data_IF_615541881262
#
_entry.id   IF_615541881262
#
_cell.length_a   1.000
_cell.length_b   1.000
_cell.length_c   1.000
_cell.angle_alpha   90.00
_cell.angle_beta   90.00
_cell.angle_gamma   90.00
#
_symmetry.space_group_name_H-M   'P 1'
#
loop_
_entity.id
_entity.type
_entity.pdbx_description
1 polymer ?
#
# COMPACT_ATOMS: atom_id res chain seq x y z
N UNK A 1 35.53 44.68 -42.08
CA UNK A 1 34.30 44.96 -41.02
C UNK A 1 33.20 43.95 -40.77
N UNK A 2 33.73 43.05 -41.08
CA UNK A 2 32.34 41.86 -41.13
C UNK A 2 32.60 40.74 -40.29
N UNK A 3 33.87 40.44 -39.87
CA UNK A 3 34.33 39.58 -39.03
C UNK A 3 33.41 39.29 -37.61
N UNK A 4 33.55 40.29 -36.59
CA UNK A 4 33.43 40.38 -35.08
C UNK A 4 31.94 40.06 -35.30
N UNK A 5 31.15 41.66 -36.30
CA UNK A 5 29.86 41.47 -36.32
C UNK A 5 29.04 39.96 -36.28
N UNK A 6 29.92 39.11 -37.15
CA UNK A 6 29.34 37.48 -37.19
C UNK A 6 29.25 36.99 -36.28
N UNK A 7 30.50 37.00 -35.03
CA UNK A 7 31.34 36.42 -34.01
C UNK A 7 30.50 37.20 -33.04
N UNK A 8 29.77 38.32 -33.01
CA UNK A 8 29.07 39.08 -31.65
C UNK A 8 27.38 39.59 -31.99
N UNK A 9 26.95 38.81 -33.18
CA UNK A 9 25.84 39.09 -34.01
C UNK A 9 24.89 37.98 -33.13
N UNK A 10 24.30 39.00 -32.33
CA UNK A 10 22.98 38.36 -31.79
C UNK A 10 22.32 37.37 -32.19
N UNK A 11 22.97 35.83 -32.13
CA UNK A 11 21.40 34.83 -32.78
C UNK A 11 20.17 35.27 -32.34
N UNK A 12 19.59 35.12 -33.64
CA UNK A 12 18.07 35.68 -33.45
C UNK A 12 17.23 34.66 -32.02
N UNK A 13 16.77 35.13 -31.45
CA UNK A 13 16.43 34.82 -30.43
C UNK A 13 14.79 33.65 -31.23
N UNK A 14 15.76 32.70 -30.54
CA UNK A 14 14.85 31.42 -30.98
C UNK A 14 13.33 31.30 -30.21
N UNK A 15 12.31 31.48 -31.31
CA UNK A 15 10.92 31.65 -30.84
C UNK A 15 10.97 30.72 -29.65
N UNK A 16 10.37 31.18 -28.44
CA UNK A 16 10.21 30.59 -27.35
C UNK A 16 8.39 29.52 -27.91
N UNK A 17 8.29 28.57 -27.82
CA UNK A 17 6.61 28.08 -28.10
C UNK A 17 6.20 27.81 -27.20
N UNK A 18 5.33 28.35 -26.70
CA UNK A 18 4.45 28.35 -25.56
C UNK A 18 3.24 27.35 -25.59
N UNK A 19 3.23 25.96 -25.55
CA UNK A 19 2.37 25.29 -25.43
C UNK A 19 1.38 24.51 -24.37
N UNK A 20 0.41 25.02 -23.90
CA UNK A 20 -0.54 24.96 -22.73
C UNK A 20 -0.18 22.90 -22.31
N UNK A 21 -0.41 22.81 -21.35
CA UNK A 21 -0.18 21.59 -20.68
C UNK A 21 -1.12 20.36 -21.41
N UNK A 22 -2.36 20.63 -21.49
CA UNK A 22 -3.43 19.60 -22.00
C UNK A 22 -3.14 19.38 -23.53
N UNK A 23 -2.37 20.43 -24.45
CA UNK A 23 -2.33 19.94 -26.10
C UNK A 23 -0.67 19.99 -26.13
N UNK A 24 0.01 19.35 -25.13
CA UNK A 24 1.55 19.15 -25.18
C UNK A 24 1.59 17.76 -26.07
N UNK A 25 0.79 16.86 -25.89
CA UNK A 25 0.89 15.44 -26.84
C UNK A 25 0.57 15.65 -28.20
N UNK A 26 -0.51 16.40 -28.60
CA UNK A 26 -1.11 17.25 -29.82
C UNK A 26 0.24 17.90 -30.43
N UNK A 27 0.93 18.53 -29.80
CA UNK A 27 2.10 19.65 -30.40
C UNK A 27 3.21 18.70 -30.63
N UNK A 28 3.10 17.60 -29.58
CA UNK A 28 4.46 16.89 -29.70
C UNK A 28 4.36 15.99 -30.93
N UNK A 29 3.27 15.45 -31.47
CA UNK A 29 2.80 14.69 -32.68
C UNK A 29 2.86 15.38 -34.15
N UNK A 30 2.35 16.75 -34.12
CA UNK A 30 2.86 17.74 -34.99
C UNK A 30 4.50 18.15 -34.82
N UNK A 31 5.06 18.27 -33.98
CA UNK A 31 6.43 18.34 -34.08
C UNK A 31 7.39 17.51 -34.78
N UNK A 32 7.10 15.92 -34.38
CA UNK A 32 7.42 14.45 -34.56
C UNK A 32 7.20 14.94 -36.00
N UNK A 33 6.02 14.63 -36.78
CA UNK A 33 5.90 14.52 -38.47
C UNK A 33 6.87 15.65 -38.85
N UNK A 34 6.92 16.93 -38.70
CA UNK A 34 7.25 17.90 -39.29
C UNK A 34 8.97 17.57 -39.55
N UNK A 35 9.43 17.10 -38.28
CA UNK A 35 10.74 17.04 -38.14
C UNK A 35 11.75 15.63 -38.51
N UNK A 36 9.98 14.54 -39.04
CA UNK A 36 10.84 13.21 -39.74
C UNK A 36 10.50 13.55 -41.01
N UNK A 37 10.03 14.55 -41.50
CA UNK A 37 9.53 15.00 -42.90
C UNK A 37 11.05 15.85 -42.93
N UNK A 38 11.77 16.61 -42.32
CA UNK A 38 12.68 17.51 -42.83
C UNK A 38 13.79 16.23 -42.69
N UNK A 39 13.60 15.25 -41.63
CA UNK A 39 15.10 14.11 -41.76
C UNK A 39 14.74 13.12 -43.10
N UNK A 40 13.52 13.35 -43.81
CA UNK A 40 13.39 12.40 -44.71
C UNK A 40 14.37 13.58 -45.89
N UNK A 41 14.08 14.74 -45.69
CA UNK A 41 14.17 15.77 -46.87
C UNK A 41 16.02 15.47 -47.13
N UNK A 42 16.36 15.52 -45.43
CA UNK A 42 18.17 15.57 -45.41
C UNK A 42 18.46 14.44 -45.80
N UNK A 43 17.60 12.99 -45.54
CA UNK A 43 18.00 12.19 -46.25
C UNK A 43 17.98 11.70 -47.61
N UNK A 44 17.06 12.45 -48.42
CA UNK A 44 16.93 12.70 -49.57
C UNK A 44 18.08 13.37 -50.67
N UNK A 45 18.23 14.39 -50.13
CA UNK A 45 19.79 15.45 -49.83
C UNK A 45 21.26 14.19 -49.93
N UNK A 46 21.35 13.44 -48.76
CA UNK A 46 22.44 12.98 -48.49
C UNK A 46 22.42 11.50 -49.35
N UNK A 47 21.60 10.81 -49.52
CA UNK A 47 22.28 9.73 -49.95
C UNK A 47 21.89 9.41 -52.02
N UNK A 48 21.92 10.51 -52.32
CA UNK A 48 22.44 10.89 -53.43
C UNK A 48 24.59 10.64 -53.70
N UNK A 49 24.68 11.63 -52.55
CA UNK A 49 26.14 11.29 -52.26
C UNK A 49 26.76 10.33 -51.87
N UNK A 50 26.16 9.70 -51.21
CA UNK A 50 26.40 8.53 -50.33
C UNK A 50 26.42 7.08 -51.63
N UNK A 51 25.35 6.90 -52.81
CA UNK A 51 25.09 6.63 -53.81
C UNK A 51 26.21 6.70 -54.69
N UNK A 52 26.32 8.06 -55.19
CA UNK A 52 27.84 8.41 -55.26
C UNK A 52 29.23 7.79 -55.38
N UNK A 53 29.46 7.66 -53.61
CA UNK A 53 30.44 7.46 -53.10
C UNK A 53 30.86 5.98 -53.64
N UNK A 54 29.68 5.16 -53.44
CA UNK A 54 29.12 3.69 -53.36
C UNK A 54 29.71 3.06 -55.37
N UNK A 55 29.02 4.05 -55.82
CA UNK A 55 29.38 3.95 -57.26
C UNK A 55 31.06 4.24 -57.77
N UNK A 56 31.59 4.97 -57.25
CA UNK A 56 32.70 5.65 -57.47
C UNK A 56 33.67 4.29 -56.69
N UNK A 57 33.89 3.83 -55.92
CA UNK A 57 33.84 2.61 -55.07
C UNK A 57 34.09 1.19 -56.00
N UNK A 58 32.80 1.03 -57.01
CA UNK A 58 32.71 0.49 -57.66
C UNK A 58 33.68 0.69 -59.11
N UNK A 59 33.56 1.71 -59.52
CA UNK A 59 34.91 1.86 -60.93
C UNK A 59 36.07 1.81 -60.15
N UNK A 60 36.34 2.21 -58.97
CA UNK A 60 37.85 2.00 -58.24
C UNK A 60 38.08 0.14 -57.87
N UNK A 61 36.92 -0.59 -58.34
CA UNK A 61 37.08 -1.85 -58.16
C UNK A 61 37.61 -2.39 -59.27
N UNK A 62 37.11 -2.11 -60.13
CA UNK A 62 37.24 -2.46 -61.51
C UNK A 62 38.23 -1.46 -62.54
N UNK A 63 38.70 -0.42 -62.04
CA UNK A 63 40.33 0.29 -62.27
C UNK A 63 41.37 -0.61 -61.61
N UNK A 64 41.18 -0.99 -60.42
CA UNK A 64 42.52 -1.83 -59.32
C UNK A 64 42.18 -3.22 -60.19
N UNK A 65 40.78 -4.06 -61.01
CA UNK A 65 41.34 -5.15 -61.61
C UNK A 65 41.95 -4.99 -62.97
N UNK A 66 41.39 -3.96 -63.79
CA UNK A 66 42.33 -3.78 -65.02
C UNK A 66 43.56 -3.02 -64.84
N UNK A 67 44.13 -2.46 -64.22
CA UNK A 67 45.29 -1.70 -64.17
C UNK A 67 46.72 -3.11 -64.26
N UNK A 68 47.64 -2.35 -65.15
CA UNK A 68 48.77 -3.13 -65.50
C UNK A 68 49.67 -2.95 -64.63
N UNK A 69 50.98 -3.48 -64.79
CA UNK A 69 51.89 -3.35 -63.80
C UNK A 69 53.14 -2.29 -64.32
N UNK A 70 53.67 -0.91 -63.94
CA UNK A 70 54.13 0.07 -64.65
C UNK A 70 55.91 -0.55 -64.56
N UNK A 71 56.41 -1.45 -64.22
CA UNK A 71 57.33 -2.39 -64.17
C UNK A 71 57.35 -3.39 -65.11
N UNK A 72 57.24 -3.77 -66.15
CA UNK A 72 57.04 -5.22 -66.18
C UNK A 72 58.13 -6.16 -66.20
N UNK A 73 59.62 -5.77 -66.00
CA UNK A 73 60.42 -6.49 -65.35
C UNK A 73 60.38 -7.17 -63.99
N UNK A 74 59.23 -7.56 -63.35
CA UNK A 74 58.77 -7.86 -62.27
C UNK A 74 59.81 -9.65 -62.06
N UNK A 75 59.95 -9.91 -60.61
CA UNK A 75 60.01 -11.67 -60.52
C UNK A 75 58.88 -12.86 -60.96
N UNK A 76 58.58 -13.63 -61.38
CA UNK A 76 57.53 -14.88 -61.72
C UNK A 76 57.51 -14.77 -60.09
N UNK A 77 57.87 -14.86 -59.09
CA UNK A 77 57.51 -15.06 -57.49
C UNK A 77 56.60 -13.67 -57.19
N UNK A 78 57.42 -12.50 -57.16
CA UNK A 78 56.43 -11.48 -56.98
C UNK A 78 55.16 -10.93 -57.99
N UNK A 79 54.81 -11.77 -59.11
CA UNK A 79 53.67 -11.48 -60.03
C UNK A 79 52.54 -12.62 -58.96
N UNK A 80 53.22 -13.73 -58.92
CA UNK A 80 52.06 -14.34 -58.19
C UNK A 80 51.65 -13.84 -56.89
N UNK A 81 52.85 -13.19 -55.64
CA UNK A 81 52.05 -12.50 -54.64
C UNK A 81 51.08 -11.36 -54.86
N UNK A 82 51.41 -10.85 -56.32
CA UNK A 82 50.72 -9.43 -56.63
C UNK A 82 49.51 -9.88 -56.96
N UNK A 83 48.76 -11.26 -57.44
CA UNK A 83 47.82 -11.66 -58.05
C UNK A 83 46.86 -11.85 -57.26
N UNK A 84 47.54 -12.94 -56.18
CA UNK A 84 46.93 -13.27 -54.77
C UNK A 84 46.22 -12.40 -53.97
N UNK A 85 47.15 -11.56 -53.55
CA UNK A 85 46.83 -10.33 -52.72
C UNK A 85 46.11 -9.29 -53.62
N UNK A 86 45.96 -9.03 -54.99
CA UNK A 86 44.79 -8.54 -56.10
C UNK A 86 43.73 -8.82 -55.59
N UNK A 87 43.50 -10.06 -55.69
CA UNK A 87 42.47 -10.91 -55.75
C UNK A 87 41.78 -10.64 -54.72
N UNK A 88 42.44 -11.23 -53.57
CA UNK A 88 41.48 -11.36 -51.84
C UNK A 88 41.31 -9.54 -51.95
N UNK A 89 42.12 -8.73 -51.84
CA UNK A 89 40.95 -7.04 -51.89
C UNK A 89 40.30 -7.01 -52.54
N UNK A 90 40.33 -7.28 -53.88
CA UNK A 90 39.05 -7.33 -55.07
C UNK A 90 37.90 -8.00 -54.23
N UNK A 91 38.06 -9.11 -53.95
CA UNK A 91 36.94 -9.53 -53.07
C UNK A 91 36.55 -8.90 -52.07
N UNK A 92 37.12 -8.54 -50.56
CA UNK A 92 37.00 -7.86 -49.67
C UNK A 92 36.21 -6.87 -50.60
N UNK A 93 36.65 -6.19 -51.36
CA UNK A 93 35.83 -4.28 -51.65
C UNK A 93 34.79 -4.82 -52.27
N UNK A 94 34.84 -5.94 -53.28
CA UNK A 94 33.43 -6.56 -53.40
C UNK A 94 32.18 -6.72 -52.26
N UNK A 95 32.32 -7.40 -51.25
CA UNK A 95 31.96 -8.09 -50.51
C UNK A 95 31.23 -6.70 -49.16
N UNK A 96 32.22 -5.86 -49.16
CA UNK A 96 32.07 -4.74 -48.59
C UNK A 96 30.87 -3.57 -49.38
N UNK A 97 31.16 -3.47 -50.54
CA UNK A 97 30.05 -2.84 -51.56
C UNK A 97 28.92 -3.24 -51.40
N UNK A 98 29.00 -4.78 -51.35
CA UNK A 98 27.53 -5.22 -52.07
C UNK A 98 27.01 -4.98 -50.64
N UNK A 99 27.39 -5.24 -49.54
CA UNK A 99 27.21 -4.93 -48.09
C UNK A 99 26.08 -3.66 -47.35
N UNK A 100 26.91 -2.53 -48.34
CA UNK A 100 26.01 -1.16 -48.12
C UNK A 100 24.89 -0.74 -49.26
N UNK A 101 23.54 -0.72 -48.24
CA UNK A 101 22.92 -0.44 -48.74
C UNK A 101 21.92 0.89 -48.54
N UNK A 102 22.13 1.95 -49.06
CA UNK A 102 21.39 3.53 -48.14
C UNK A 102 20.32 3.24 -47.73
N UNK A 103 20.14 4.12 -47.06
CA UNK A 103 18.60 3.99 -46.12
C UNK A 103 17.54 4.50 -46.74
N UNK A 104 16.30 4.21 -47.06
CA UNK A 104 15.53 4.82 -47.75
C UNK A 104 14.29 5.65 -47.11
N UNK A 105 14.03 5.22 -45.74
CA UNK A 105 13.59 5.87 -44.76
C UNK A 105 14.33 6.31 -43.32
N UNK A 106 14.02 7.36 -42.48
CA UNK A 106 14.53 7.54 -41.82
C UNK A 106 14.80 6.67 -40.31
N UNK A 107 14.03 5.64 -40.33
CA UNK A 107 13.67 4.19 -39.56
C UNK A 107 14.57 3.40 -39.73
N UNK A 108 15.43 3.63 -41.03
CA UNK A 108 16.10 2.62 -41.28
C UNK A 108 17.81 2.80 -40.84
N UNK A 109 17.93 4.49 -40.44
CA UNK A 109 19.32 5.01 -40.51
C UNK A 109 19.94 4.47 -38.88
N UNK A 110 19.29 3.70 -37.96
CA UNK A 110 20.16 2.86 -36.55
C UNK A 110 20.78 1.70 -37.11
N UNK A 111 20.11 0.92 -38.08
CA UNK A 111 20.56 -0.07 -38.38
C UNK A 111 21.56 0.14 -39.74
N UNK A 112 21.59 1.05 -40.28
CA UNK A 112 22.53 1.40 -41.48
C UNK A 112 23.42 1.73 -40.76
N UNK A 113 23.46 2.97 -40.08
CA UNK A 113 25.46 3.51 -39.02
C UNK A 113 25.69 2.48 -38.53
N UNK A 114 25.12 1.51 -37.53
CA UNK A 114 25.45 0.56 -36.72
C UNK A 114 26.08 -0.66 -38.02
N UNK A 115 25.40 -1.02 -38.94
CA UNK A 115 26.18 -2.25 -39.80
C UNK A 115 27.35 -1.25 -40.94
N UNK A 116 27.05 -0.11 -41.16
CA UNK A 116 28.10 0.44 -41.92
C UNK A 116 29.32 0.96 -41.41
N UNK A 117 29.55 0.78 -39.77
CA UNK A 117 30.84 1.00 -38.84
C UNK A 117 31.27 -0.29 -38.70
N UNK A 118 30.27 -1.31 -38.62
CA UNK A 118 30.99 -3.10 -38.40
C UNK A 118 31.92 -3.21 -40.08
N UNK A 119 31.11 -2.45 -40.89
CA UNK A 119 31.58 -2.95 -42.05
C UNK A 119 32.59 -2.38 -42.24
N UNK A 120 33.06 -1.23 -42.51
CA UNK A 120 34.11 -0.57 -42.89
C UNK A 120 35.25 -1.14 -41.91
N UNK A 121 35.06 -1.52 -40.62
CA UNK A 121 36.08 -1.71 -39.25
C UNK A 121 36.26 -3.72 -39.90
N UNK A 122 35.55 -4.33 -40.69
CA UNK A 122 35.58 -5.83 -41.24
C UNK A 122 36.55 -5.50 -42.70
N UNK A 123 36.32 -4.91 -43.15
CA UNK A 123 37.15 -4.38 -44.62
C UNK A 123 37.97 -3.95 -44.22
N UNK A 124 38.89 -3.21 -42.74
CA UNK A 124 40.36 -2.86 -42.97
C UNK A 124 40.91 -3.89 -42.66
N UNK A 125 40.10 -4.87 -42.06
CA UNK A 125 40.80 -5.98 -41.30
C UNK A 125 41.02 -7.06 -42.05
N UNK A 126 40.07 -7.02 -43.14
CA UNK A 126 40.28 -8.36 -44.39
C UNK A 126 41.46 -7.73 -45.12
N UNK A 127 41.57 -6.29 -45.74
CA UNK A 127 42.21 -6.28 -46.64
C UNK A 127 44.24 -5.53 -46.07
N UNK A 128 44.58 -5.41 -44.58
CA UNK A 128 45.33 -5.02 -44.05
C UNK A 128 46.71 -5.77 -44.55
N UNK A 129 46.66 -7.10 -44.79
CA UNK A 129 47.93 -7.75 -45.15
C UNK A 129 48.29 -7.54 -47.13
N UNK A 130 47.18 -7.54 -47.92
CA UNK A 130 47.27 -6.92 -49.19
C UNK A 130 47.54 -5.70 -49.51
N UNK A 131 46.59 -5.24 -49.06
CA UNK A 131 47.05 -3.61 -48.99
C UNK A 131 48.59 -3.29 -48.68
N UNK A 132 49.26 -3.52 -47.86
CA UNK A 132 50.53 -3.35 -47.69
C UNK A 132 51.40 -3.82 -48.95
N UNK A 133 50.68 -5.21 -49.61
CA UNK A 133 51.92 -5.66 -50.29
C UNK A 133 51.27 -5.07 -51.72
N UNK A 134 49.93 -4.76 -52.48
CA UNK A 134 49.77 -4.03 -53.37
C UNK A 134 49.93 -2.56 -53.33
N UNK A 135 50.41 -1.85 -52.14
CA UNK A 135 51.23 -0.55 -52.11
C UNK A 135 52.84 -0.41 -52.68
N UNK A 136 53.37 -2.02 -52.86
CA UNK A 136 54.91 -1.67 -53.70
C UNK A 136 54.27 -1.45 -55.21
N UNK A 137 53.39 -1.99 -55.96
CA UNK A 137 53.18 -2.11 -57.47
C UNK A 137 51.92 -1.60 -57.76
N UNK A 138 50.66 -1.09 -57.01
CA UNK A 138 49.58 -0.38 -57.42
C UNK A 138 49.11 0.67 -56.51
N UNK A 139 49.60 1.29 -55.76
CA UNK A 139 49.88 2.37 -54.50
C UNK A 139 48.84 3.39 -54.95
N UNK A 140 48.38 3.74 -55.90
CA UNK A 140 47.44 4.79 -56.45
C UNK A 140 45.99 3.84 -56.37
N UNK A 141 45.84 3.37 -57.34
CA UNK A 141 44.80 2.14 -57.13
C UNK A 141 44.28 2.02 -56.11
N UNK A 142 44.91 1.78 -54.95
CA UNK A 142 45.02 1.25 -53.56
C UNK A 142 44.53 2.07 -52.66
N UNK A 143 45.19 3.02 -52.71
CA UNK A 143 45.13 4.24 -52.23
C UNK A 143 43.74 4.99 -52.19
N UNK A 144 43.56 5.33 -53.35
CA UNK A 144 42.35 5.43 -53.72
C UNK A 144 40.72 5.04 -53.71
N UNK A 145 40.79 3.37 -53.47
CA UNK A 145 39.83 2.49 -52.99
C UNK A 145 39.29 2.82 -51.23
N UNK A 146 40.32 3.28 -50.72
CA UNK A 146 40.55 3.37 -49.04
C UNK A 146 40.13 4.71 -48.99
N UNK A 147 40.58 5.36 -50.09
CA UNK A 147 39.99 7.00 -50.23
C UNK A 147 38.64 6.69 -50.25
N UNK A 148 37.92 5.95 -51.29
CA UNK A 148 36.15 6.10 -51.87
C UNK A 148 35.48 5.15 -50.42
N UNK A 149 36.20 4.09 -49.35
CA UNK A 149 35.66 3.66 -48.11
C UNK A 149 35.29 4.54 -47.52
N UNK A 150 36.46 5.83 -47.10
CA UNK A 150 36.78 6.33 -45.70
C UNK A 150 35.55 7.41 -46.59
N UNK A 151 35.55 8.16 -47.71
CA UNK A 151 34.30 9.20 -48.44
C UNK A 151 33.04 8.18 -47.93
N UNK A 152 32.80 7.02 -48.27
CA UNK A 152 31.32 6.59 -48.10
C UNK A 152 31.26 6.68 -46.24
N UNK A 153 32.02 5.81 -45.58
CA UNK A 153 32.26 6.22 -44.26
C UNK A 153 32.05 7.91 -43.24
N UNK A 154 32.55 8.92 -43.64
CA UNK A 154 32.15 9.86 -43.80
C UNK A 154 30.75 10.40 -43.87
N UNK A 155 29.97 10.19 -45.01
CA UNK A 155 28.56 10.25 -45.54
C UNK A 155 27.87 9.72 -44.35
N UNK A 156 28.06 8.34 -44.32
CA UNK A 156 27.34 7.65 -43.48
C UNK A 156 27.66 8.41 -42.05
N UNK A 157 28.44 8.69 -41.37
CA UNK A 157 28.59 9.36 -40.31
C UNK A 157 28.00 10.80 -40.18
N UNK A 158 27.59 11.71 -41.65
CA UNK A 158 26.80 12.56 -41.71
C UNK A 158 25.30 12.40 -41.43
N UNK A 159 24.42 11.70 -41.58
CA UNK A 159 23.60 10.83 -41.73
C UNK A 159 23.28 10.39 -40.00
N UNK A 160 23.80 10.46 -39.45
CA UNK A 160 24.12 10.12 -38.09
C UNK A 160 23.34 11.15 -37.36
N UNK A 161 24.04 12.49 -37.74
CA UNK A 161 23.62 13.50 -37.42
C UNK A 161 21.96 14.05 -37.23
N UNK A 162 21.02 13.23 -38.07
CA UNK A 162 20.01 12.95 -38.71
C UNK A 162 19.47 11.94 -37.34
N UNK A 163 20.17 10.86 -37.58
CA UNK A 163 19.54 9.88 -36.55
C UNK A 163 19.36 10.77 -35.11
N UNK A 164 20.52 11.26 -34.46
CA UNK A 164 20.65 11.66 -33.05
C UNK A 164 19.53 12.93 -32.95
N UNK A 165 19.30 13.66 -34.00
CA UNK A 165 17.50 14.40 -34.04
C UNK A 165 16.55 13.89 -33.16
N UNK A 166 16.63 12.73 -34.17
CA UNK A 166 15.18 11.93 -33.92
C UNK A 166 15.19 10.91 -32.60
N UNK A 167 16.84 10.14 -32.14
CA UNK A 167 16.45 9.62 -30.86
C UNK A 167 16.04 10.66 -29.19
N UNK A 168 16.88 12.12 -30.11
CA UNK A 168 16.15 13.36 -29.02
C UNK A 168 14.63 13.58 -29.08
N UNK A 169 13.82 13.48 -29.88
CA UNK A 169 12.37 13.24 -30.11
C UNK A 169 12.05 11.93 -29.49
N UNK A 170 12.09 10.79 -29.60
CA UNK A 170 11.58 9.73 -29.21
C UNK A 170 11.91 10.05 -27.45
N UNK A 171 13.11 10.34 -26.58
CA UNK A 171 13.16 10.45 -25.60
C UNK A 171 12.15 11.97 -25.26
N UNK A 172 11.64 12.99 -26.01
CA UNK A 172 10.94 13.97 -25.54
C UNK A 172 9.49 13.16 -25.67
N UNK A 173 9.29 11.90 -26.50
CA UNK A 173 7.69 11.41 -26.41
C UNK A 173 7.47 10.36 -24.76
N UNK A 174 8.32 10.22 -24.90
CA UNK A 174 8.58 9.12 -23.63
C UNK A 174 8.56 10.05 -22.44
N UNK A 175 9.32 11.30 -22.19
CA UNK A 175 9.38 12.28 -21.08
C UNK A 175 7.90 13.11 -20.78
N UNK A 176 7.16 13.03 -22.09
CA UNK A 176 5.75 13.77 -22.28
C UNK A 176 5.02 12.84 -21.74
N UNK A 177 4.86 11.22 -22.45
CA UNK A 177 4.07 10.08 -21.74
C UNK A 177 4.20 9.94 -20.35
N UNK A 178 5.05 10.05 -19.70
CA UNK A 178 5.39 10.13 -18.16
C UNK A 178 4.59 10.96 -17.24
N UNK A 179 5.03 12.03 -17.97
CA UNK A 179 4.42 13.52 -17.41
C UNK A 179 2.70 13.64 -17.28
N UNK A 180 2.43 12.91 -18.49
CA UNK A 180 1.11 12.83 -18.47
C UNK A 180 0.42 11.73 -17.49
N UNK A 181 1.25 10.60 -17.39
CA UNK A 181 0.92 10.06 -16.43
C UNK A 181 0.42 9.93 -15.06
N UNK A 182 1.80 11.24 -14.63
CA UNK A 182 1.85 11.79 -13.38
C UNK A 182 0.63 12.19 -12.82
N UNK A 183 0.30 13.48 -14.43
CA UNK A 183 -1.23 14.49 -14.00
C UNK A 183 -2.20 13.38 -14.05
N UNK A 184 -2.34 12.58 -14.87
CA UNK A 184 -3.43 11.72 -14.52
C UNK A 184 -4.05 10.84 -13.17
N UNK A 185 -2.57 10.43 -12.90
CA UNK A 185 -2.36 9.55 -11.04
C UNK A 185 -2.56 10.69 -10.24
N UNK A 186 -2.10 11.72 -10.29
CA UNK A 186 -2.51 13.13 -8.98
C UNK A 186 -4.01 13.32 -9.48
N UNK A 187 -4.55 13.87 -10.46
CA UNK A 187 -6.07 13.82 -10.53
C UNK A 187 -7.14 12.79 -10.11
N UNK A 188 -6.35 11.66 -10.13
CA UNK A 188 -6.91 10.82 -9.77
C UNK A 188 -6.94 10.86 -7.84
N UNK A 189 -6.08 10.96 -7.39
CA UNK A 189 -5.77 10.88 -6.04
C UNK A 189 -6.63 12.19 -5.54
N UNK A 190 -6.29 13.26 -6.33
CA UNK A 190 -6.73 14.19 -5.93
C UNK A 190 -8.89 13.78 -5.57
N UNK A 191 -9.31 13.47 -6.58
CA UNK A 191 -10.60 12.56 -6.63
C UNK A 191 -10.99 11.86 -5.66
N UNK A 192 -9.88 11.07 -4.91
CA UNK A 192 -9.90 9.95 -3.72
C UNK A 192 -10.00 10.57 -2.90
N UNK A 193 -9.30 12.01 -2.54
CA UNK A 193 -8.75 12.70 -1.13
C UNK A 193 -10.08 13.36 -1.06
N UNK A 194 -10.57 14.05 -2.14
CA UNK A 194 -12.36 14.71 -1.63
C UNK A 194 -13.46 13.34 -1.58
N UNK A 195 -12.97 12.70 -2.08
CA UNK A 195 -14.30 11.50 -2.23
C UNK A 195 -14.44 10.94 -0.23
N UNK A 196 -12.80 10.57 0.11
CA UNK A 196 -12.72 10.40 1.44
C UNK A 196 -13.22 11.01 2.84
N UNK A 197 -12.74 12.73 2.10
CA UNK A 197 -13.25 14.14 2.75
C UNK A 197 -14.96 14.19 3.21
N UNK A 198 -15.42 14.02 2.10
CA UNK A 198 -17.08 14.02 2.15
C UNK A 198 -17.86 13.11 2.81
N UNK A 199 -17.27 11.91 2.50
CA UNK A 199 -16.84 10.38 3.42
C UNK A 199 -17.01 10.58 5.19
N UNK A 200 -16.21 11.46 5.14
CA UNK A 200 -15.96 11.78 6.52
C UNK A 200 -16.93 12.55 7.16
N UNK A 201 -17.02 13.83 6.63
CA UNK A 201 -18.29 14.62 6.99
C UNK A 201 -19.68 13.95 6.93
N UNK A 202 -19.83 12.64 6.40
CA UNK A 202 -21.20 12.26 6.69
C UNK A 202 -21.18 11.55 7.35
N UNK A 203 -19.87 10.80 7.75
CA UNK A 203 -20.11 9.82 8.98
C UNK A 203 -19.96 10.50 10.15
N UNK A 204 -18.84 12.19 10.37
CA UNK A 204 -19.30 13.09 11.76
C UNK A 204 -20.97 13.28 12.00
N UNK A 205 -21.75 14.02 10.86
CA UNK A 205 -22.95 14.09 11.11
C UNK A 205 -23.68 13.04 11.76
N UNK A 206 -23.71 11.49 11.43
CA UNK A 206 -24.01 10.06 11.04
C UNK A 206 -23.54 10.18 12.94
N UNK A 207 -22.45 10.27 13.65
CA UNK A 207 -22.08 10.04 14.56
C UNK A 207 -22.42 11.19 15.45
N UNK A 208 -22.54 12.43 15.63
CA UNK A 208 -23.28 13.12 16.13
C UNK A 208 -24.99 12.77 16.39
N UNK A 209 -25.56 12.50 15.29
CA UNK A 209 -27.06 11.84 15.38
C UNK A 209 -26.97 10.93 16.34
N UNK A 210 -25.88 9.70 16.08
CA UNK A 210 -26.39 8.36 16.92
C UNK A 210 -25.87 8.71 18.62
N UNK A 211 -25.12 10.11 18.96
CA UNK A 211 -24.21 10.41 20.34
C UNK A 211 -25.82 11.14 20.92
N UNK A 212 -26.56 12.16 19.71
CA UNK A 212 -27.73 12.78 20.24
C UNK A 212 -28.81 11.82 20.44
N UNK A 213 -28.90 10.70 19.71
CA UNK A 213 -30.18 9.58 19.97
C UNK A 213 -29.48 9.18 21.18
N UNK A 214 -28.20 8.40 21.98
CA UNK A 214 -27.84 7.99 23.02
C UNK A 214 -28.56 8.80 24.10
N UNK A 215 -27.98 10.39 24.04
CA UNK A 215 -28.18 11.59 24.89
C UNK A 215 -29.92 11.74 24.99
N UNK A 216 -30.67 11.40 24.03
CA UNK A 216 -32.04 11.67 24.28
C UNK A 216 -32.72 10.21 24.95
N UNK A 217 -32.08 8.60 24.94
CA UNK A 217 -32.76 8.03 25.61
C UNK A 217 -32.34 7.62 27.13
N UNK A 218 -31.32 8.11 27.72
CA UNK A 218 -30.75 8.53 28.71
C UNK A 218 -31.00 9.80 29.23
N UNK A 219 -31.69 10.75 28.89
CA UNK A 219 -32.48 11.95 29.76
C UNK A 219 -34.33 11.36 29.83
N UNK A 220 -34.84 10.37 28.92
CA UNK A 220 -35.92 9.74 29.04
C UNK A 220 -36.46 9.15 30.14
N UNK A 221 -37.88 9.32 30.37
CA UNK A 221 -38.28 9.18 31.67
C UNK A 221 -38.36 7.63 32.00
N UNK A 222 -38.14 6.77 30.71
CA UNK A 222 -37.90 5.28 31.12
C UNK A 222 -36.53 4.74 31.24
N UNK A 223 -35.37 5.44 30.97
CA UNK A 223 -34.24 5.40 31.34
C UNK A 223 -33.95 5.86 32.67
N UNK A 224 -34.56 6.78 33.47
CA UNK A 224 -34.28 7.53 34.67
C UNK A 224 -35.35 6.28 35.64
N UNK A 225 -36.62 5.81 34.97
CA UNK A 225 -36.98 4.57 36.28
C UNK A 225 -36.43 3.05 35.80
N UNK A 226 -35.54 3.17 34.86
CA UNK A 226 -34.48 1.61 34.97
C UNK A 226 -33.37 2.03 36.07
N UNK A 227 -33.09 2.78 35.77
CA UNK A 227 -31.56 3.41 37.08
C UNK A 227 -32.40 3.37 38.27
N UNK A 228 -33.47 3.89 38.60
CA UNK A 228 -34.37 4.16 39.91
C UNK A 228 -34.51 2.37 40.21
N UNK A 229 -35.14 1.67 39.53
CA UNK A 229 -35.26 0.51 39.94
C UNK A 229 -33.93 -0.44 40.02
N UNK A 230 -32.66 -0.30 39.51
CA UNK A 230 -31.47 -0.86 39.95
C UNK A 230 -30.78 -0.75 40.86
N UNK A 231 -31.58 0.47 41.51
CA UNK A 231 -31.13 1.16 42.08
C UNK A 231 -31.70 0.63 43.71
N UNK A 232 -32.89 0.59 43.45
CA UNK A 232 -33.86 -0.19 44.87
C UNK A 232 -33.22 -1.42 44.31
N UNK A 233 -33.35 -2.49 43.79
CA UNK A 233 -32.88 -4.05 43.64
C UNK A 233 -31.59 -4.06 44.15
N UNK A 234 -30.47 -3.13 44.29
CA UNK A 234 -29.40 -2.98 44.90
C UNK A 234 -29.37 -2.52 46.10
N UNK A 235 -30.50 -1.96 46.61
CA UNK A 235 -30.85 -1.99 48.02
C UNK A 235 -31.13 -3.15 49.11
N UNK A 236 -32.37 -3.23 48.05
CA UNK A 236 -33.13 -4.55 48.92
C UNK A 236 -32.02 -6.15 48.58
N UNK A 237 -31.16 -6.03 47.65
CA UNK A 237 -30.03 -7.24 48.26
C UNK A 237 -28.87 -6.62 48.99
N UNK A 238 -28.55 -5.30 49.45
CA UNK A 238 -27.49 -5.25 50.02
C UNK A 238 -28.45 -5.61 51.66
N UNK A 239 -29.84 -4.56 51.67
CA UNK A 239 -30.51 -5.57 53.13
C UNK A 239 -30.59 -7.26 53.20
N UNK A 240 -30.97 -7.82 52.00
CA UNK A 240 -30.88 -9.33 52.23
C UNK A 240 -29.55 -9.80 52.77
N UNK A 241 -28.71 -9.34 52.20
CA UNK A 241 -27.17 -9.81 52.77
C UNK A 241 -26.94 -9.08 53.96
N UNK A 242 -27.34 -8.04 54.62
CA UNK A 242 -27.01 -7.75 55.86
C UNK A 242 -28.15 -8.95 57.17
N UNK A 243 -29.29 -9.04 56.68
CA UNK A 243 -30.24 -9.66 57.25
C UNK A 243 -29.56 -11.45 57.11
N UNK A 244 -29.26 -11.55 55.81
CA UNK A 244 -28.36 -13.19 55.89
C UNK A 244 -27.05 -13.54 57.11
N UNK A 245 -26.69 -12.33 57.47
CA UNK A 245 -25.09 -12.57 58.01
C UNK A 245 -25.76 -12.36 59.24
N UNK A 246 -26.27 -11.73 59.68
CA UNK A 246 -26.93 -11.39 61.36
C UNK A 246 -27.74 -12.70 61.85
N UNK A 247 -28.39 -13.39 60.65
CA UNK A 247 -28.99 -14.77 60.77
C UNK A 247 -27.90 -15.75 60.98
N UNK A 248 -27.04 -15.86 60.13
CA UNK A 248 -25.79 -16.77 60.19
C UNK A 248 -24.70 -16.66 60.73
N UNK A 249 -24.30 -15.23 61.97
CA UNK A 249 -24.03 -15.06 63.05
C UNK A 249 -24.72 -15.99 64.36
N UNK A 250 -26.12 -16.07 64.36
CA UNK A 250 -26.27 -16.65 65.33
C UNK A 250 -26.45 -18.14 65.27
N UNK A 251 -26.46 -18.92 63.55
CA UNK A 251 -26.21 -19.92 63.79
C UNK A 251 -24.90 -20.46 63.88
N UNK A 252 -23.28 -19.28 63.60
CA UNK A 252 -21.97 -19.56 64.40
C UNK A 252 -22.30 -20.02 65.25
N UNK A 253 -22.91 -19.84 66.57
CA UNK A 253 -22.89 -19.34 67.79
C UNK A 253 -23.51 -21.28 68.20
N UNK A 254 -24.15 -21.73 67.55
CA UNK A 254 -24.96 -22.90 67.72
C UNK A 254 -23.80 -24.13 67.35
N UNK A 255 -23.46 -23.42 66.33
CA UNK A 255 -22.86 -24.74 64.65
C UNK A 255 -22.37 -25.95 65.62
N UNK A 256 -20.95 -25.37 66.62
CA UNK A 256 -20.91 -26.62 67.14
C UNK A 256 -21.36 -28.00 68.35
N UNK A 257 -22.39 -27.30 68.16
CA UNK A 257 -23.72 -28.16 68.71
C UNK A 257 -24.13 -28.98 68.04
N UNK A 258 -24.81 -28.14 66.77
CA UNK A 258 -25.42 -29.11 66.13
C UNK A 258 -24.61 -30.09 65.67
N UNK A 259 -23.58 -29.56 65.07
CA UNK A 259 -22.38 -31.06 64.58
C UNK A 259 -22.63 -31.82 65.27
N UNK A 260 -22.21 -31.76 66.62
CA UNK A 260 -22.35 -33.01 67.81
C UNK A 260 -24.02 -33.41 67.73
N UNK A 261 -24.99 -32.65 67.65
CA UNK A 261 -25.88 -33.41 67.47
C UNK A 261 -26.43 -34.32 66.66
N UNK A 262 -26.05 -33.46 65.18
CA UNK A 262 -26.09 -34.21 63.95
C UNK A 262 -25.66 -35.82 64.09
N UNK A 263 -24.60 -36.26 64.88
CA UNK A 263 -24.24 -37.91 64.86
C UNK A 263 -25.27 -38.73 65.74
N UNK A 264 -26.21 -37.88 66.67
CA UNK A 264 -26.93 -38.50 67.77
C UNK A 264 -28.12 -38.76 67.63
N UNK A 265 -29.01 -37.50 66.67
CA UNK A 265 -30.32 -37.38 66.09
C UNK A 265 -30.56 -38.20 65.02
N UNK A 266 -32.15 -38.77 65.34
CA UNK A 266 -33.02 -39.68 64.03
C UNK A 266 -33.14 -38.50 62.58
N UNK A 267 -33.08 -37.10 62.49
CA UNK A 267 -33.13 -36.50 61.91
C UNK A 267 -31.81 -35.77 61.19
N UNK A 268 -30.77 -36.85 61.10
CA UNK A 268 -29.71 -36.54 60.80
C UNK A 268 -29.32 -35.54 59.32
N UNK A 269 -30.66 -35.87 58.44
CA UNK A 269 -30.09 -35.04 56.89
C UNK A 269 -30.76 -33.60 57.28
N UNK A 270 -31.41 -33.47 58.32
CA UNK A 270 -32.13 -32.18 58.41
C UNK A 270 -31.43 -31.28 59.04
N UNK A 271 -30.64 -31.86 60.21
CA UNK A 271 -29.53 -30.98 60.50
C UNK A 271 -28.24 -30.64 59.81
N UNK A 272 -27.62 -31.70 58.89
CA UNK A 272 -26.93 -31.67 57.96
C UNK A 272 -27.37 -30.38 57.02
N UNK A 273 -28.46 -30.30 56.39
CA UNK A 273 -29.29 -29.41 55.53
C UNK A 273 -28.91 -27.73 56.43
N UNK A 274 -28.86 -28.06 57.45
CA UNK A 274 -29.16 -26.56 58.53
C UNK A 274 -27.61 -26.26 58.43
N UNK A 275 -26.06 -27.13 58.91
CA UNK A 275 -25.31 -27.28 58.89
C UNK A 275 -24.92 -26.67 57.60
N UNK A 276 -25.11 -27.31 56.40
CA UNK A 276 -24.68 -26.76 54.97
C UNK A 276 -25.25 -25.07 54.65
N UNK A 277 -26.73 -25.24 54.57
CA UNK A 277 -27.48 -24.00 54.24
C UNK A 277 -28.02 -23.26 55.14
N UNK A 278 -27.93 -23.03 56.22
CA UNK A 278 -28.83 -22.47 57.16
C UNK A 278 -29.88 -21.67 57.25
N UNK A 279 -29.58 -20.74 56.05
CA UNK A 279 -30.74 -19.80 55.76
C UNK A 279 -31.97 -20.24 54.60
N UNK A 280 -31.02 -21.03 53.85
CA UNK A 280 -31.80 -21.63 52.66
C UNK A 280 -33.04 -22.85 53.34
N UNK A 281 -32.45 -23.76 53.89
CA UNK A 281 -33.19 -24.79 55.02
C UNK A 281 -34.31 -24.01 55.81
N UNK A 282 -33.38 -22.84 56.96
CA UNK A 282 -34.65 -21.95 57.45
C UNK A 282 -35.87 -21.64 56.30
N UNK A 283 -35.65 -21.32 55.58
CA UNK A 283 -36.54 -20.58 54.15
C UNK A 283 -37.41 -21.24 54.26
N UNK A 284 -37.24 -22.69 53.70
CA UNK A 284 -38.15 -23.52 53.20
C UNK A 284 -38.74 -24.77 54.68
N UNK A 285 -38.39 -24.12 55.80
CA UNK A 285 -39.10 -25.03 56.60
C UNK A 285 -39.85 -24.30 57.55
N UNK A 286 -41.27 -24.81 56.49
CA UNK A 286 -42.77 -24.04 57.13
C UNK A 286 -42.88 -24.60 58.69
N UNK A 287 -42.90 -25.56 58.95
CA UNK A 287 -43.02 -26.01 60.39
C UNK A 287 -41.67 -25.65 61.29
N UNK A 288 -40.91 -25.08 61.31
CA UNK A 288 -40.53 -24.04 61.70
C UNK A 288 -39.25 -25.93 62.61
N UNK A 289 -39.11 -26.68 62.12
CA UNK A 289 -38.59 -28.10 62.60
C UNK A 289 -37.31 -27.85 63.40
N UNK A 290 -37.03 -26.17 63.12
CA UNK A 290 -35.19 -26.50 63.78
C UNK A 290 -35.70 -26.19 65.45
N UNK A 291 -36.57 -25.18 65.45
CA UNK A 291 -36.78 -25.42 66.87
C UNK A 291 -37.16 -26.63 67.84
N UNK A 292 -37.97 -27.50 67.19
CA UNK A 292 -37.81 -28.79 67.94
C UNK A 292 -36.13 -29.37 67.92
N UNK A 293 -35.37 -29.66 67.15
CA UNK A 293 -34.35 -29.65 67.04
C UNK A 293 -33.18 -29.16 68.08
N UNK A 294 -33.58 -27.64 68.12
CA UNK A 294 -32.90 -26.75 69.33
C UNK A 294 -33.50 -27.06 70.85
N UNK A 295 -34.73 -27.74 70.74
CA UNK A 295 -35.19 -28.04 72.18
C UNK A 295 -34.23 -29.25 72.56
N UNK A 296 -34.58 -30.27 71.86
CA UNK A 296 -34.01 -31.75 71.48
C UNK A 296 -32.10 -31.86 71.90
N UNK A 297 -31.72 -30.58 71.23
CA UNK A 297 -30.34 -30.52 71.33
C UNK A 297 -29.61 -30.07 73.16
N UNK A 298 -30.86 -28.89 73.34
CA UNK A 298 -30.47 -28.74 74.76
C UNK A 298 -31.01 -29.51 75.74
N UNK A 299 -31.66 -30.43 75.93
CA UNK A 299 -31.39 -31.21 76.89
C UNK A 299 -29.81 -32.31 76.49
N UNK A 300 -29.80 -32.55 75.50
CA UNK A 300 -28.58 -33.50 75.41
C UNK A 300 -27.19 -32.27 76.06
N UNK A 301 -27.56 -31.45 75.87
CA UNK A 301 -26.77 -30.28 76.07
C UNK A 301 -26.32 -30.38 77.90
N UNK A 302 -27.56 -30.09 78.47
CA UNK A 302 -27.81 -29.99 80.08
C UNK A 302 -27.41 -30.92 80.20
N UNK A 303 -27.60 -32.21 79.92
CA UNK A 303 -27.26 -33.10 80.43
C UNK A 303 -26.07 -33.67 80.40
N UNK A 304 -24.88 -32.89 79.61
CA UNK A 304 -23.70 -33.41 79.19
C UNK A 304 -23.30 -34.30 78.29
N UNK A 305 -24.51 -34.80 77.45
CA UNK A 305 -24.13 -35.94 76.41
C UNK A 305 -23.65 -35.08 75.11
N UNK A 306 -23.71 -33.74 75.15
CA UNK A 306 -23.12 -32.77 74.25
C UNK A 306 -21.87 -31.98 74.67
N UNK A 307 -20.74 -33.06 74.84
CA UNK A 307 -19.67 -32.40 75.36
C UNK A 307 -19.30 -30.84 74.80
N UNK A 308 -19.08 -29.82 75.42
CA UNK A 308 -19.15 -28.87 75.13
C UNK A 308 -17.83 -27.73 76.86
N UNK A 309 -17.00 -27.48 76.40
CA UNK A 309 -16.79 -26.45 77.30
C UNK A 309 -17.93 -25.34 77.95
N UNK A 310 -17.67 -25.21 79.22
CA UNK A 310 -18.62 -24.34 80.21
C UNK A 310 -19.13 -22.90 79.36
N UNK A 311 -17.59 -22.10 79.20
CA UNK A 311 -18.05 -20.85 78.44
C UNK A 311 -18.49 -21.13 77.52
N UNK A 312 -18.56 -22.41 76.49
CA UNK A 312 -19.15 -22.51 75.06
C UNK A 312 -20.40 -23.06 75.37
N UNK A 313 -20.80 -23.92 76.47
CA UNK A 313 -21.97 -24.67 76.77
C UNK A 313 -23.13 -23.38 77.11
N UNK A 314 -22.81 -22.32 77.82
CA UNK A 314 -23.56 -21.32 78.24
C UNK A 314 -23.36 -20.66 76.76
N UNK A 315 -22.51 -19.85 76.32
CA UNK A 315 -23.11 -19.03 74.74
C UNK A 315 -23.99 -20.11 74.05
N UNK A 316 -23.76 -21.36 74.01
CA UNK A 316 -24.68 -22.08 72.99
C UNK A 316 -26.10 -22.24 73.29
N UNK A 317 -26.31 -22.36 74.97
CA UNK A 317 -27.77 -22.46 75.60
C UNK A 317 -28.39 -20.58 75.30
N UNK A 318 -27.64 -19.95 75.23
CA UNK A 318 -28.06 -18.37 75.07
C UNK A 318 -28.70 -18.21 73.52
N UNK A 319 -27.86 -18.85 72.86
CA UNK A 319 -28.02 -18.56 71.13
C UNK A 319 -29.10 -19.27 70.97
N UNK A 320 -29.56 -20.24 71.44
CA UNK A 320 -30.35 -21.20 71.35
C UNK A 320 -31.90 -20.89 71.87
N UNK A 321 -31.64 -19.74 73.02
CA UNK A 321 -32.95 -18.72 73.45
C UNK A 321 -33.30 -17.65 72.50
N UNK A 322 -32.32 -17.34 71.97
CA UNK A 322 -32.48 -16.46 71.06
C UNK A 322 -33.33 -16.55 69.61
N UNK A 323 -33.37 -18.04 69.48
CA UNK A 323 -33.87 -18.57 68.51
C UNK A 323 -35.26 -19.32 69.13
N UNK A 324 -36.81 -18.84 68.97
CA UNK A 324 -37.75 -18.49 69.38
C UNK A 324 -38.91 -18.78 68.40
N UNK A 325 -39.99 -19.02 68.32
CA UNK A 325 -40.97 -18.97 66.92
C UNK A 325 -41.33 -17.22 66.79
N UNK A 326 -41.46 -16.25 67.85
CA UNK A 326 -41.16 -14.81 67.31
C UNK A 326 -40.21 -14.39 66.18
N UNK A 327 -38.72 -14.91 66.85
CA UNK A 327 -37.83 -13.93 66.47
C UNK A 327 -37.75 -14.89 64.54
N UNK A 328 -37.82 -16.39 64.96
CA UNK A 328 -37.73 -16.83 63.59
C UNK A 328 -39.43 -16.36 62.46
N UNK A 329 -40.24 -16.60 63.24
CA UNK A 329 -41.16 -16.41 62.09
C UNK A 329 -41.40 -14.68 61.93
N UNK A 330 -40.26 -13.64 62.57
CA UNK A 330 -40.40 -12.30 62.03
C UNK A 330 -39.10 -12.24 60.89
N UNK A 331 -38.13 -12.86 61.22
CA UNK A 331 -36.98 -13.60 60.29
C UNK A 331 -37.67 -14.10 58.99
N UNK A 332 -38.37 -15.51 58.59
CA UNK A 332 -38.95 -15.41 57.81
C UNK A 332 -40.08 -14.88 56.72
N UNK A 333 -40.48 -13.95 57.47
CA UNK A 333 -41.30 -13.05 57.09
C UNK A 333 -40.69 -11.59 56.28
N UNK A 334 -39.66 -10.69 57.33
CA UNK A 334 -39.02 -10.14 56.40
C UNK A 334 -38.34 -10.40 55.14
N UNK A 335 -37.76 -11.42 55.19
CA UNK A 335 -37.00 -12.24 54.63
C UNK A 335 -37.43 -12.56 53.38
N UNK A 336 -38.92 -13.47 53.14
CA UNK A 336 -39.76 -13.54 52.44
C UNK A 336 -40.37 -12.12 51.90
N UNK A 337 -41.07 -10.87 52.53
CA UNK A 337 -40.91 -10.05 51.56
C UNK A 337 -40.14 -9.06 50.86
N UNK A 338 -38.44 -8.92 51.17
CA UNK A 338 -37.38 -8.32 51.00
C UNK A 338 -37.48 -9.52 49.39
N UNK A 339 -37.24 -10.89 49.59
CA UNK A 339 -37.09 -11.41 48.18
C UNK A 339 -37.92 -11.31 47.44
N UNK A 340 -39.45 -11.32 47.99
CA UNK A 340 -40.66 -11.18 46.76
C UNK A 340 -40.40 -9.65 45.69
N UNK A 341 -39.77 -8.71 47.39
CA UNK A 341 -39.75 -7.51 46.56
C UNK A 341 -38.58 -7.30 45.63
N UNK A 342 -37.30 -8.08 45.91
CA UNK A 342 -36.10 -8.01 45.03
C UNK A 342 -36.59 -8.90 43.28
N UNK A 343 -37.25 -10.05 43.23
CA UNK A 343 -37.92 -9.97 42.03
C UNK A 343 -39.20 -9.94 41.55
N UNK A 344 -40.03 -8.60 42.03
CA UNK A 344 -40.49 -7.78 41.45
C UNK A 344 -39.69 -6.65 40.83
N UNK A 345 -38.90 -6.15 41.47
CA UNK A 345 -37.83 -5.32 40.83
C UNK A 345 -37.36 -5.44 39.59
N UNK A 346 -36.26 -6.79 39.96
CA UNK A 346 -35.88 -7.38 38.58
C UNK A 346 -37.09 -7.55 37.65
N UNK A 347 -38.10 -8.13 37.50
CA UNK A 347 -39.02 -8.43 36.60
C UNK A 347 -39.17 -6.84 35.97
N UNK A 348 -40.01 -6.05 36.37
CA UNK A 348 -40.03 -4.76 36.46
C UNK A 348 -39.11 -4.03 35.39
N UNK A 349 -37.69 -4.23 35.97
CA UNK A 349 -36.56 -3.70 34.94
C UNK A 349 -35.81 -4.44 33.48
N UNK A 350 -36.33 -5.59 33.59
CA UNK A 350 -36.08 -6.70 32.08
C UNK A 350 -37.70 -6.11 31.21
N UNK A 351 -38.57 -5.88 31.62
CA UNK A 351 -39.89 -5.17 30.70
C UNK A 351 -39.29 -4.29 30.14
N UNK A 352 -38.37 -3.12 30.16
CA UNK A 352 -37.98 -1.77 30.16
C UNK A 352 -37.34 -2.27 28.63
N UNK A 353 -38.05 -1.88 27.41
CA UNK A 353 -37.33 -2.05 26.14
C UNK A 353 -36.00 -0.60 25.68
N UNK A 354 -36.07 -0.12 26.78
CA UNK A 354 -34.90 1.29 26.66
C UNK A 354 -33.74 0.54 26.92
N UNK A 355 -33.34 -0.96 27.89
CA UNK A 355 -32.13 -1.29 27.58
C UNK A 355 -31.56 -2.08 25.83
N UNK A 356 -32.80 -2.65 24.90
CA UNK A 356 -32.70 -3.10 24.29
C UNK A 356 -31.67 -1.72 22.73
N UNK A 357 -32.41 -0.54 22.72
CA UNK A 357 -32.48 0.41 22.10
C UNK A 357 -31.28 0.86 22.80
N UNK A 358 -30.81 1.62 24.00
CA UNK A 358 -29.52 2.17 24.12
C UNK A 358 -28.26 1.30 23.79
N UNK A 359 -28.80 -0.08 23.68
CA UNK A 359 -27.51 -0.62 23.99
C UNK A 359 -27.20 -0.67 22.15
N UNK A 360 -28.64 -1.17 21.37
CA UNK A 360 -28.47 -0.37 19.65
C UNK A 360 -27.72 0.78 19.40
N UNK A 361 -28.05 1.65 19.89
CA UNK A 361 -27.76 3.09 19.90
C UNK A 361 -26.21 3.38 20.30
N UNK A 362 -25.42 2.69 21.23
CA UNK A 362 -23.95 2.97 22.15
C UNK A 362 -23.34 1.83 20.59
N UNK A 363 -24.30 0.72 20.14
CA UNK A 363 -22.61 0.00 19.10
C UNK A 363 -23.38 0.61 17.84
N UNK A 364 -24.37 1.45 17.34
CA UNK A 364 -24.45 2.58 16.21
C UNK A 364 -22.62 3.75 16.70
N UNK A 365 -22.89 4.23 17.62
CA UNK A 365 -21.62 5.14 18.00
C UNK A 365 -20.50 4.58 18.07
N UNK A 366 -19.98 3.24 18.29
CA UNK A 366 -19.16 2.37 18.44
C UNK A 366 -18.80 1.97 16.89
N UNK A 367 -19.62 1.86 16.00
CA UNK A 367 -19.58 1.22 14.86
C UNK A 367 -18.82 2.67 13.57
N UNK A 368 -19.45 3.71 14.04
CA UNK A 368 -19.12 4.75 13.19
C UNK A 368 -18.33 5.73 13.96
N UNK A 369 -18.00 5.58 14.79
CA UNK A 369 -16.33 6.16 15.29
C UNK A 369 -15.23 5.32 14.86
N UNK A 370 -15.35 3.94 14.38
CA UNK A 370 -14.51 3.39 14.21
C UNK A 370 -14.54 3.49 12.84
N UNK A 371 -15.14 3.94 11.76
CA UNK A 371 -15.07 3.80 10.63
C UNK A 371 -14.85 5.25 10.20
N UNK A 372 -15.05 6.06 10.98
CA UNK A 372 -14.44 7.23 10.72
C UNK A 372 -13.14 7.46 11.39
N UNK A 373 -12.96 6.99 11.87
CA UNK A 373 -11.36 6.66 12.40
C UNK A 373 -10.39 5.92 11.30
N UNK A 374 -11.08 4.66 10.63
CA UNK A 374 -10.47 4.22 9.59
C UNK A 374 -10.36 5.13 8.43
N UNK A 375 -11.53 5.88 8.17
CA UNK A 375 -10.84 7.47 6.87
C UNK A 375 -10.03 7.85 7.37
N UNK A 376 -10.43 8.53 8.19
CA UNK A 376 -8.95 9.81 8.77
C UNK A 376 -7.93 9.25 8.73
N UNK A 377 -7.32 8.01 8.96
CA UNK A 377 -5.83 7.06 8.58
C UNK A 377 -5.95 6.85 7.75
N UNK A 378 -6.69 6.69 6.76
CA UNK A 378 -6.14 6.37 5.27
C UNK A 378 -6.59 7.64 4.31
N UNK A 379 -6.92 8.71 4.59
CA UNK A 379 -6.76 10.16 4.04
C UNK A 379 -5.27 10.75 4.74
N UNK A 380 -5.18 10.35 5.93
CA UNK A 380 -3.85 11.05 6.66
C UNK A 380 -2.73 10.18 5.75
N UNK A 381 -2.82 8.99 5.36
CA UNK A 381 -2.03 8.45 5.31
C UNK A 381 -1.34 8.89 3.45
N UNK A 382 -2.40 9.41 2.76
CA UNK A 382 -2.19 9.82 1.25
C UNK A 382 -1.94 11.00 1.26
N UNK A 383 -2.47 12.04 2.24
CA UNK A 383 -1.68 13.43 2.53
C UNK A 383 -0.23 13.33 2.40
N UNK A 384 0.59 12.71 2.74
CA UNK A 384 1.78 12.82 3.46
C UNK A 384 2.54 11.89 1.90
N UNK A 385 1.73 11.72 1.00
CA UNK A 385 2.53 11.05 -0.46
C UNK A 385 1.84 12.06 -1.48
N UNK A 386 1.66 12.83 -1.38
CA UNK A 386 0.86 14.01 -2.62
C UNK A 386 2.11 14.51 -3.27
N UNK A 387 2.47 14.04 -4.31
CA UNK A 387 3.77 14.34 -5.12
C UNK A 387 3.98 15.50 -6.46
N UNK A 388 3.58 16.95 -5.62
CA UNK A 388 3.60 17.90 -6.45
C UNK A 388 4.94 18.32 -6.90
N UNK A 389 5.82 17.57 -5.87
CA UNK A 389 7.27 18.02 -5.96
C UNK A 389 7.79 17.36 -7.70
N UNK A 390 6.97 16.09 -7.88
CA UNK A 390 7.31 15.30 -8.85
C UNK A 390 6.86 15.82 -10.41
N UNK A 391 5.90 16.72 -10.34
CA UNK A 391 4.96 17.08 -11.54
C UNK A 391 6.10 18.06 -12.01
N UNK A 392 6.44 18.87 -10.95
CA UNK A 392 7.36 20.12 -11.49
C UNK A 392 8.61 19.52 -12.01
N UNK A 393 8.92 19.01 -11.47
CA UNK A 393 10.32 18.09 -11.84
C UNK A 393 10.66 16.96 -13.23
N UNK A 394 9.02 16.85 -13.64
CA UNK A 394 9.05 16.02 -14.48
C UNK A 394 8.98 17.24 -16.03
N UNK A 395 8.05 18.06 -15.45
CA UNK A 395 8.16 19.30 -16.87
C UNK A 395 8.75 19.87 -16.96
N UNK A 396 10.20 20.26 -16.07
CA UNK A 396 11.63 20.68 -16.09
C UNK A 396 12.29 19.81 -17.23
N UNK A 397 11.95 18.53 -17.05
CA UNK A 397 12.53 17.28 -17.67
C UNK A 397 11.87 17.25 -19.23
N UNK A 398 10.59 17.52 -19.53
CA UNK A 398 10.64 17.56 -20.82
C UNK A 398 10.89 18.98 -21.34
N UNK A 399 11.23 19.92 -20.99
CA UNK A 399 11.49 21.20 -21.42
C UNK A 399 13.26 20.78 -21.60
N UNK A 400 13.77 20.18 -20.76
CA UNK A 400 15.28 19.99 -21.02
C UNK A 400 15.57 18.86 -22.22
N UNK A 401 14.84 17.81 -22.08
CA UNK A 401 14.93 17.10 -23.62
C UNK A 401 14.28 17.92 -24.85
N UNK A 402 13.63 18.59 -24.57
CA UNK A 402 13.54 19.43 -25.71
C UNK A 402 14.48 20.73 -26.38
N UNK A 403 15.15 20.93 -25.52
CA UNK A 403 15.99 21.65 -25.65
C UNK A 403 17.08 21.18 -25.88
N UNK A 404 17.96 19.76 -25.51
CA UNK A 404 18.70 19.22 -25.98
C UNK A 404 18.46 18.81 -27.71
N UNK A 405 16.90 18.93 -28.06
CA UNK A 405 15.85 18.74 -29.56
C UNK A 405 16.95 20.31 -30.34
N UNK A 406 17.33 20.68 -29.67
CA UNK A 406 16.98 22.46 -30.22
C UNK A 406 15.39 22.97 -30.25
N UNK A 407 14.28 22.66 -29.67
CA UNK A 407 13.23 22.72 -29.51
C UNK A 407 13.05 24.00 -28.59
N UNK A 408 13.31 25.28 -27.84
CA UNK A 408 12.70 25.92 -27.28
C UNK A 408 11.58 26.08 -26.99
N UNK A 409 11.00 25.14 -25.44
CA UNK A 409 9.99 24.58 -25.57
C UNK A 409 9.62 25.61 -24.38
N UNK A 410 8.33 26.32 -23.54
CA UNK A 410 7.56 26.82 -22.44
C UNK A 410 5.83 25.90 -22.36
N UNK A 411 6.17 25.29 -21.40
CA UNK A 411 4.84 24.32 -20.74
C UNK A 411 4.30 25.50 -20.04
N UNK A 412 2.93 25.97 -20.05
CA UNK A 412 2.02 26.67 -19.40
C UNK A 412 1.30 26.35 -18.88
#
# INVERSE_FOLDING_TARGET
>A
MGFFQRLFGAKPAAQVESVPLAGLRDWYLSKRKDLYETAQHDLDRSAPELRAAIDELGKGIDALRSAGLLNPKIQERERHFLDGNRDQFLKAAERFLRSITPPATPEELPSFDQHVQQRVKQFSEDIQRAFQILQNFLANETKELVRQVDAIAKHATALRGIRRRLDGLDALGTAIDDLSRAISDQQRDSEETRSREERGERLRTELKQAQDAVSSIESSPEHKELVRLKSQTQDVANKLKTFRQGMLEQFSAIEPALKKYERMTMHHQLVKDYLANPIETLARDRGLQLLHILVAMRKEVVADRIELKDKKKEKVLTAMDAFNSATLSAFLKDYGNLTQTQIKLLGQADLLPVLHDLAAAKERVQRVTRDLSETEQKSAMRSAQTGEENITGMRRRVIDVAHGCGINLRIN
#
